data_IF_357196449901
#
_entry.id   IF_357196449901
#
_cell.length_a   1.000
_cell.length_b   1.000
_cell.length_c   1.000
_cell.angle_alpha   90.00
_cell.angle_beta   90.00
_cell.angle_gamma   90.00
#
_symmetry.space_group_name_H-M   'P 1'
#
loop_
_entity.id
_entity.type
_entity.pdbx_description
1 polymer ?
#
# COMPACT_ATOMS: atom_id res chain seq x y z
N UNK A 1 -8.78 6.27 -20.78
CA UNK A 1 -6.94 6.02 -21.07
C UNK A 1 -6.88 5.24 -20.47
N UNK A 2 -5.62 4.35 -21.14
CA UNK A 2 -5.24 2.42 -20.40
C UNK A 2 -3.71 3.25 -20.30
N UNK A 3 -3.32 2.19 -18.97
CA UNK A 3 -1.44 2.21 -18.70
C UNK A 3 -1.62 1.23 -19.48
N UNK A 4 -0.44 0.74 -19.99
CA UNK A 4 0.11 -0.62 -19.93
C UNK A 4 0.11 -1.44 -18.97
N UNK A 5 0.48 -1.46 -17.34
CA UNK A 5 0.54 -2.00 -16.31
C UNK A 5 0.24 -1.36 -15.23
N UNK A 6 0.65 -1.62 -13.98
CA UNK A 6 1.24 -0.51 -12.48
C UNK A 6 2.25 -0.20 -12.66
N UNK A 7 3.63 -0.62 -13.20
CA UNK A 7 4.48 0.02 -13.77
C UNK A 7 4.24 1.43 -14.13
N UNK A 8 3.54 1.49 -15.18
CA UNK A 8 3.99 2.54 -16.19
C UNK A 8 2.82 3.65 -15.57
N UNK A 9 1.29 3.00 -14.83
CA UNK A 9 1.07 3.97 -14.04
C UNK A 9 1.58 4.74 -12.64
N UNK A 10 2.09 4.06 -12.18
CA UNK A 10 3.10 4.86 -11.42
C UNK A 10 4.56 5.17 -12.31
N UNK A 11 5.03 5.51 -13.08
CA UNK A 11 5.90 6.22 -13.65
C UNK A 11 4.85 7.85 -14.19
N UNK A 12 3.95 7.80 -14.84
CA UNK A 12 2.81 8.19 -14.92
C UNK A 12 2.73 9.59 -13.90
N UNK A 13 2.27 8.75 -12.72
CA UNK A 13 1.66 9.93 -11.59
C UNK A 13 3.12 10.20 -10.84
N UNK A 14 4.33 9.51 -11.13
CA UNK A 14 5.79 10.21 -10.64
C UNK A 14 6.02 12.06 -10.54
N UNK A 15 5.78 12.43 -12.25
CA UNK A 15 6.00 13.70 -12.16
C UNK A 15 4.88 14.69 -12.00
N UNK A 16 3.63 13.97 -11.11
CA UNK A 16 2.53 14.71 -10.72
C UNK A 16 2.58 15.19 -9.19
N UNK A 17 3.95 14.20 -8.82
CA UNK A 17 4.05 14.64 -6.93
C UNK A 17 5.60 14.76 -6.98
N UNK A 18 6.47 15.79 -8.13
CA UNK A 18 8.06 16.29 -8.24
C UNK A 18 8.30 17.69 -7.25
N UNK A 19 6.54 18.00 -6.88
CA UNK A 19 6.74 19.38 -6.11
C UNK A 19 6.50 19.07 -4.64
N UNK A 20 5.81 17.82 -4.31
CA UNK A 20 6.04 17.65 -2.88
C UNK A 20 7.44 17.31 -2.15
N UNK A 21 7.50 17.60 -0.86
CA UNK A 21 8.13 17.90 0.22
C UNK A 21 8.88 16.37 0.16
N UNK A 22 10.34 16.07 -0.09
CA UNK A 22 11.33 14.85 -0.13
C UNK A 22 11.08 13.96 1.12
N UNK A 23 10.43 14.61 1.89
CA UNK A 23 10.50 13.91 3.68
C UNK A 23 8.44 13.21 3.36
N UNK A 24 8.50 13.71 2.59
CA UNK A 24 6.31 13.11 2.06
C UNK A 24 6.98 11.50 2.25
N UNK A 25 5.91 10.85 2.66
CA UNK A 25 5.69 9.60 3.24
C UNK A 25 4.72 8.97 1.84
N UNK A 26 5.43 8.04 1.09
CA UNK A 26 4.36 6.95 0.11
C UNK A 26 3.52 5.75 1.41
N UNK A 27 2.21 6.36 1.40
CA UNK A 27 1.44 4.65 1.65
C UNK A 27 0.56 4.21 0.95
N UNK A 28 1.95 2.92 0.61
CA UNK A 28 0.89 1.62 -0.73
C UNK A 28 -0.47 0.68 -0.02
N UNK A 29 -1.77 1.20 -0.18
CA UNK A 29 -2.43 0.11 -0.24
C UNK A 29 -2.30 -1.05 -0.33
N UNK A 30 -1.87 -2.27 0.17
CA UNK A 30 -1.41 -3.72 -0.19
C UNK A 30 -2.70 -4.03 -0.45
N UNK A 31 -2.74 -5.17 -1.70
CA UNK A 31 -1.22 -5.10 -2.28
C UNK A 31 -0.72 -4.64 -3.09
N UNK A 32 -1.71 -4.14 -4.38
CA UNK A 32 -1.70 -3.92 -5.18
C UNK A 32 -0.85 -2.58 -5.18
N UNK A 33 -0.92 -1.55 -4.78
CA UNK A 33 -0.46 -0.28 -4.31
C UNK A 33 0.92 -0.27 -4.57
N UNK A 34 1.60 -1.14 -3.88
CA UNK A 34 3.32 -1.68 -3.56
C UNK A 34 3.87 -1.43 -5.25
N UNK A 35 3.26 -2.04 -6.03
CA UNK A 35 4.00 -1.92 -7.37
C UNK A 35 4.06 -0.16 -7.89
N UNK A 36 2.70 0.38 -7.96
CA UNK A 36 2.60 2.36 -8.38
C UNK A 36 3.67 2.60 -7.41
N UNK A 37 3.58 2.41 -6.13
CA UNK A 37 4.31 3.50 -5.16
C UNK A 37 5.66 3.33 -5.09
N UNK A 38 6.41 1.75 -5.71
CA UNK A 38 7.29 1.37 -5.86
C UNK A 38 8.15 2.78 -7.05
N UNK A 39 7.82 2.28 -8.20
CA UNK A 39 7.65 3.07 -9.31
C UNK A 39 7.91 4.94 -8.91
N UNK A 40 7.00 5.32 -8.08
CA UNK A 40 6.79 6.79 -7.94
C UNK A 40 8.32 6.68 -6.50
N UNK A 41 8.51 6.21 -5.84
CA UNK A 41 9.69 6.54 -5.27
C UNK A 41 10.97 6.40 -5.88
N UNK A 42 11.22 5.45 -6.99
CA UNK A 42 12.54 5.42 -7.88
C UNK A 42 12.46 6.39 -8.08
N UNK A 43 11.72 7.67 -8.75
CA UNK A 43 11.63 8.62 -9.35
C UNK A 43 11.69 9.91 -8.31
N UNK A 44 10.67 10.08 -7.77
CA UNK A 44 10.73 10.93 -6.18
C UNK A 44 11.60 11.52 -5.27
N UNK A 45 12.16 9.90 -4.94
CA UNK A 45 13.10 9.40 -3.27
C UNK A 45 12.32 9.28 -2.80
N UNK A 46 10.81 9.60 -2.36
CA UNK A 46 10.28 9.53 -1.14
C UNK A 46 10.39 8.21 -0.43
N UNK A 47 10.06 8.15 0.85
CA UNK A 47 9.90 7.09 1.41
C UNK A 47 8.91 6.27 1.13
N UNK A 48 8.44 4.68 1.00
CA UNK A 48 7.32 4.04 1.51
C UNK A 48 7.21 3.04 2.36
N UNK A 49 5.82 3.49 3.01
CA UNK A 49 5.41 2.60 4.12
C UNK A 49 4.47 1.49 2.99
N UNK A 50 3.26 0.73 4.31
CA UNK A 50 2.58 -0.03 3.37
C UNK A 50 1.14 -0.03 4.41
N UNK A 51 0.31 0.03 3.85
CA UNK A 51 -1.04 0.28 4.80
C UNK A 51 -1.47 -1.68 4.57
N UNK A 52 -1.94 -2.36 5.22
CA UNK A 52 -2.07 -3.76 5.80
C UNK A 52 -4.15 -3.07 6.18
N UNK A 53 -4.84 -4.05 5.23
CA UNK A 53 -6.10 -3.83 5.52
C UNK A 53 -6.67 -5.67 6.09
N UNK A 54 -8.01 -5.23 6.59
CA UNK A 54 -8.78 -6.83 6.81
C UNK A 54 -9.79 -6.49 6.87
N UNK A 55 -10.64 -7.34 6.11
CA UNK A 55 -12.24 -6.85 5.31
C UNK A 55 -12.82 -8.11 6.31
N UNK A 56 -13.92 -7.78 7.02
CA UNK A 56 -14.67 -8.54 7.26
C UNK A 56 -16.15 -8.38 7.75
N UNK A 57 -17.27 -9.05 7.94
CA UNK A 57 -18.32 -8.75 8.18
C UNK A 57 -18.61 -7.05 8.49
N UNK A 58 -17.89 -6.56 9.61
CA UNK A 58 -17.78 -5.72 10.19
C UNK A 58 -17.58 -3.87 9.22
N UNK A 59 -16.49 -4.54 8.30
CA UNK A 59 -16.32 -4.10 7.01
C UNK A 59 -14.63 -3.85 6.96
N UNK A 60 -14.01 -2.51 6.37
CA UNK A 60 -12.56 -2.65 6.08
C UNK A 60 -11.70 -1.97 7.24
N UNK A 61 -10.87 -2.22 7.54
CA UNK A 61 -9.90 -2.01 8.88
C UNK A 61 -8.73 -2.20 8.28
N UNK A 62 -7.81 -0.71 8.77
CA UNK A 62 -6.11 -1.00 8.56
C UNK A 62 -5.62 -1.51 9.66
N UNK A 63 -4.67 -2.72 9.69
CA UNK A 63 -4.61 -3.72 11.20
C UNK A 63 -2.80 -3.29 10.65
N UNK A 64 -2.07 -2.56 9.75
CA UNK A 64 -0.85 -2.46 10.13
C UNK A 64 -0.57 -1.12 9.35
N UNK A 65 0.38 0.05 10.08
CA UNK A 65 0.28 1.56 9.63
C UNK A 65 1.71 1.80 10.07
N UNK A 66 2.73 2.50 8.80
CA UNK A 66 4.01 2.77 9.85
C UNK A 66 3.36 4.46 10.47
N UNK A 67 4.97 4.56 11.29
CA UNK A 67 4.97 5.63 11.57
C UNK A 67 4.27 7.17 10.85
N UNK A 68 2.97 8.05 11.08
CA UNK A 68 2.87 8.94 10.20
C UNK A 68 2.89 10.23 10.72
N UNK A 69 3.00 10.32 11.90
CA UNK A 69 2.76 11.64 12.77
C UNK A 69 3.24 13.14 12.47
N UNK A 70 2.85 14.24 12.04
CA UNK A 70 3.71 15.67 11.51
C UNK A 70 3.94 15.47 10.09
N UNK A 71 3.58 13.84 9.51
CA UNK A 71 4.43 14.06 7.98
C UNK A 71 3.14 14.32 6.95
N UNK A 72 3.00 14.64 6.04
CA UNK A 72 2.71 14.98 4.46
C UNK A 72 3.00 13.81 3.98
N UNK A 73 1.63 12.84 3.97
CA UNK A 73 1.41 11.68 3.56
C UNK A 73 0.97 11.22 1.89
N UNK A 74 0.88 10.64 1.24
CA UNK A 74 0.31 10.10 0.03
C UNK A 74 -0.30 8.65 -0.16
N UNK A 75 -1.09 8.91 -0.27
CA UNK A 75 -1.64 7.20 -0.34
C UNK A 75 -1.90 7.19 -1.74
N UNK A 76 -1.44 5.93 -1.87
CA UNK A 76 -1.20 5.12 -3.16
C UNK A 76 -1.49 3.94 -3.82
N UNK A 77 -3.08 3.79 -4.74
CA UNK A 77 -2.91 2.32 -4.99
C UNK A 77 -3.28 1.98 -6.38
N UNK A 78 -3.24 0.98 -7.15
CA UNK A 78 -3.71 1.00 -8.15
C UNK A 78 -5.12 1.36 -9.23
N UNK A 79 -5.46 2.28 -8.30
CA UNK A 79 -6.82 3.04 -8.24
C UNK A 79 -8.19 2.71 -7.33
N UNK A 80 -9.08 3.56 -7.93
CA UNK A 80 -10.33 3.22 -7.04
C UNK A 80 -11.22 3.00 -7.85
N UNK A 81 -11.90 1.79 -7.21
CA UNK A 81 -13.56 1.11 -7.90
C UNK A 81 -14.55 1.69 -6.83
N UNK A 82 -14.55 1.69 -5.41
CA UNK A 82 -15.49 1.68 -4.63
C UNK A 82 -15.32 2.91 -3.50
N UNK A 83 -13.60 3.30 -3.55
CA UNK A 83 -13.08 3.85 -2.71
C UNK A 83 -13.53 3.52 -0.91
N UNK A 84 -13.40 1.91 -0.74
CA UNK A 84 -14.25 1.58 0.49
C UNK A 84 -11.95 1.61 1.49
N UNK A 85 -11.64 0.90 0.70
CA UNK A 85 -10.29 1.17 0.88
C UNK A 85 -9.38 2.01 1.53
N UNK A 86 -9.37 2.93 0.25
CA UNK A 86 -8.83 4.29 0.12
C UNK A 86 -9.42 5.29 1.60
N UNK A 87 -10.69 5.21 1.79
CA UNK A 87 -11.35 5.46 3.28
C UNK A 87 -10.90 5.40 4.47
N UNK A 88 -11.27 3.69 4.84
CA UNK A 88 -10.41 3.08 5.76
C UNK A 88 -8.56 3.68 5.90
N UNK A 89 -7.92 3.67 5.19
CA UNK A 89 -6.71 4.33 4.95
C UNK A 89 -6.79 5.73 5.64
N UNK A 90 -7.43 6.52 4.51
CA UNK A 90 -7.61 7.81 5.04
C UNK A 90 -7.65 8.10 6.71
N UNK A 91 -8.42 7.40 7.07
CA UNK A 91 -9.32 7.71 8.18
C UNK A 91 -8.18 7.08 9.35
N UNK A 92 -7.54 6.42 9.42
CA UNK A 92 -6.05 5.75 10.07
C UNK A 92 -5.01 6.73 10.08
N UNK A 93 -4.82 7.20 8.84
CA UNK A 93 -3.79 8.22 8.49
C UNK A 93 -4.16 9.41 9.12
N UNK A 94 -4.83 10.00 9.14
CA UNK A 94 -5.72 10.88 10.06
C UNK A 94 -5.55 10.75 11.71
N UNK A 95 -6.16 9.68 11.90
CA UNK A 95 -6.43 9.26 13.29
C UNK A 95 -4.92 9.13 14.13
N UNK A 96 -3.89 8.64 13.02
CA UNK A 96 -2.67 8.35 13.38
C UNK A 96 -1.50 9.87 13.41
N UNK A 97 -2.31 11.06 13.22
CA UNK A 97 -1.96 12.54 13.34
C UNK A 97 -1.17 12.89 12.45
N UNK A 98 -1.07 12.42 10.94
CA UNK A 98 -0.34 12.72 9.58
C UNK A 98 -0.72 14.44 9.28
N UNK A 99 -0.07 15.84 9.22
CA UNK A 99 -0.10 16.78 8.82
C UNK A 99 -0.82 16.93 7.87
N UNK A 100 -0.76 16.12 7.16
CA UNK A 100 -1.13 16.20 5.49
C UNK A 100 -1.55 15.51 4.57
N UNK A 101 -2.56 15.00 4.28
CA UNK A 101 -3.10 13.79 3.86
C UNK A 101 -3.69 14.34 2.24
N UNK A 102 -2.50 13.53 0.85
CA UNK A 102 -2.96 13.66 -0.53
C UNK A 102 -3.04 12.18 -0.90
N UNK A 103 -3.76 12.20 -1.59
CA UNK A 103 -4.50 10.88 -2.58
C UNK A 103 -3.81 10.93 -3.85
N UNK A 104 -3.13 10.42 -4.17
CA UNK A 104 -2.33 9.79 -5.76
C UNK A 104 -2.86 8.59 -6.29
N UNK A 105 -3.73 8.58 -6.96
CA UNK A 105 -3.58 7.14 -8.07
C UNK A 105 -3.78 7.18 -9.25
N UNK A 106 -3.68 6.18 -10.08
CA UNK A 106 -3.98 6.04 -11.33
C UNK A 106 -5.18 6.84 -12.28
N UNK A 107 -6.12 6.18 -10.97
CA UNK A 107 -7.17 6.08 -11.74
C UNK A 107 -8.52 6.40 -10.62
N UNK A 108 -9.29 7.71 -10.39
CA UNK A 108 -9.96 8.04 -9.82
C UNK A 108 -11.56 8.27 -10.14
N UNK A 109 -12.41 7.45 -9.89
CA UNK A 109 -14.16 8.05 -11.00
C UNK A 109 -14.57 9.50 -10.07
N UNK A 110 -15.07 9.81 -10.82
CA UNK A 110 -15.58 11.43 -10.57
C UNK A 110 -16.65 11.48 -9.07
N UNK A 111 -17.79 10.50 -9.35
CA UNK A 111 -18.31 9.93 -8.20
C UNK A 111 -17.74 10.09 -7.00
N UNK A 112 -16.47 9.51 -6.41
CA UNK A 112 -15.69 8.75 -5.87
C UNK A 112 -14.63 10.17 -4.97
N UNK A 113 -14.23 10.94 -6.54
CA UNK A 113 -13.57 12.04 -6.04
C UNK A 113 -14.77 13.40 -5.16
N UNK A 114 -15.60 13.60 -5.09
CA UNK A 114 -16.38 14.68 -4.55
C UNK A 114 -16.26 14.26 -3.45
N UNK A 115 -16.11 13.06 -2.58
CA UNK A 115 -16.68 12.81 -1.31
C UNK A 115 -14.38 12.22 -0.47
N UNK A 116 -13.65 12.27 -1.32
CA UNK A 116 -12.21 12.17 -1.21
C UNK A 116 -12.30 14.02 -1.07
N UNK A 117 -12.35 14.53 -1.52
CA UNK A 117 -11.94 16.49 -1.59
C UNK A 117 -12.72 16.92 -0.02
N UNK A 118 -13.90 15.86 0.24
CA UNK A 118 -13.77 16.37 1.97
C UNK A 118 -13.36 15.78 2.97
N UNK A 119 -12.15 14.67 2.60
CA UNK A 119 -11.44 13.87 3.99
C UNK A 119 -10.19 14.21 3.39
N UNK A 120 -9.53 14.51 2.04
CA UNK A 120 -8.40 14.61 1.98
C UNK A 120 -7.84 16.43 1.71
N UNK A 121 -6.63 16.83 1.64
CA UNK A 121 -6.28 17.85 1.78
C UNK A 121 -5.72 18.03 -0.34
N UNK A 122 -5.65 16.75 -0.27
CA UNK A 122 -5.30 16.98 -2.44
C UNK A 122 -5.61 16.07 -3.01
N UNK A 123 -6.63 15.61 -4.02
CA UNK A 123 -6.30 14.05 -4.96
C UNK A 123 -5.24 14.67 -6.29
N UNK A 124 -4.76 13.81 -6.86
CA UNK A 124 -4.07 13.74 -7.43
C UNK A 124 -4.37 12.29 -8.34
N UNK A 125 -5.18 12.34 -9.32
CA UNK A 125 -5.16 11.37 -10.42
C UNK A 125 -5.12 11.93 -11.89
N UNK A 126 -4.57 10.45 -12.78
CA UNK A 126 -4.50 11.14 -14.16
C UNK A 126 -5.77 10.22 -14.86
N UNK A 127 -6.45 9.41 -14.61
CA UNK A 127 -8.00 9.30 -15.18
C UNK A 127 -8.90 9.31 -13.99
N UNK A 128 -9.75 10.19 -14.23
CA UNK A 128 -11.42 10.94 -14.09
C UNK A 128 -12.21 10.18 -14.65
N UNK A 129 -12.58 9.08 -14.73
CA UNK A 129 -13.80 8.03 -15.51
C UNK A 129 -15.34 9.13 -15.03
N UNK A 130 -16.30 9.07 -15.50
CA UNK A 130 -17.43 9.54 -15.43
C UNK A 130 -18.08 8.87 -14.36
N UNK A 131 -17.90 7.53 -14.64
CA UNK A 131 -18.65 6.46 -14.21
C UNK A 131 -17.82 5.11 -13.78
N UNK A 132 -18.15 4.35 -12.59
CA UNK A 132 -17.05 3.12 -12.36
C UNK A 132 -16.83 2.02 -13.05
N UNK A 133 -15.88 1.75 -13.13
CA UNK A 133 -15.50 0.40 -14.39
C UNK A 133 -14.50 -0.42 -12.99
N UNK A 134 -14.30 -1.44 -13.35
CA UNK A 134 -13.33 -2.83 -12.83
C UNK A 134 -12.26 -1.73 -13.34
N UNK A 135 -11.19 -1.84 -12.49
CA UNK A 135 -9.54 -0.84 -12.57
C UNK A 135 -8.98 -2.30 -13.85
N UNK A 136 -9.45 -3.46 -14.04
CA UNK A 136 -9.00 -3.90 -15.11
C UNK A 136 -9.30 -3.37 -16.59
N UNK A 137 -9.89 -2.36 -16.77
CA UNK A 137 -10.76 -1.93 -17.62
C UNK A 137 -9.71 -0.71 -18.37
N UNK A 138 -8.78 0.00 -17.13
CA UNK A 138 -7.87 1.35 -17.51
C UNK A 138 -6.24 0.51 -17.79
N UNK A 139 -6.08 -0.75 -17.74
CA UNK A 139 -4.91 -1.73 -17.60
C UNK A 139 -4.81 -2.42 -19.03
N UNK A 140 -4.01 -2.40 -19.94
CA UNK A 140 -3.64 -3.43 -21.26
C UNK A 140 -3.58 -4.71 -20.69
N UNK A 141 -2.24 -4.55 -19.36
CA UNK A 141 -1.91 -5.54 -18.36
C UNK A 141 -2.03 -5.44 -17.51
N UNK A 142 -3.46 -6.31 -16.44
CA UNK A 142 -3.81 -5.75 -15.45
C UNK A 142 -3.67 -7.19 -14.30
N UNK A 143 -2.49 -7.28 -13.64
CA UNK A 143 -1.78 -8.53 -13.46
C UNK A 143 -2.05 -8.09 -11.29
N UNK A 144 -2.67 -8.32 -10.88
CA UNK A 144 -3.24 -8.18 -9.59
C UNK A 144 -2.08 -8.82 -8.69
N UNK A 145 -1.38 -8.22 -7.99
CA UNK A 145 -0.26 -8.56 -6.82
C UNK A 145 -1.68 -9.16 -5.84
N UNK A 146 -0.47 -10.90 -4.91
CA UNK A 146 -1.18 -11.47 -3.81
C UNK A 146 -0.55 -10.60 -2.51
N UNK A 147 -0.90 -11.24 -1.84
CA UNK A 147 -0.13 -10.35 -0.87
C UNK A 147 0.98 -10.87 -0.40
N UNK A 148 1.57 -11.87 -0.59
CA UNK A 148 2.71 -12.93 -0.43
C UNK A 148 3.86 -11.82 -1.31
N UNK A 149 3.31 -11.65 -2.50
CA UNK A 149 3.89 -11.09 -3.49
C UNK A 149 4.43 -9.11 -2.93
N UNK A 150 3.17 -8.96 -2.47
CA UNK A 150 3.17 -7.57 -2.08
C UNK A 150 4.31 -7.17 -1.15
N UNK A 151 4.32 -7.97 0.07
CA UNK A 151 5.17 -8.29 1.09
C UNK A 151 6.96 -8.24 0.55
N UNK A 152 6.94 -8.92 -0.34
CA UNK A 152 7.84 -9.22 -0.81
C UNK A 152 8.65 -8.25 -1.47
N UNK A 153 7.59 -7.80 -1.88
CA UNK A 153 8.46 -6.14 -3.03
C UNK A 153 8.34 -5.08 -2.17
N UNK A 154 7.65 -4.73 -1.08
CA UNK A 154 7.81 -4.14 0.52
C UNK A 154 9.06 -4.29 0.83
N UNK A 155 9.38 -5.49 1.38
CA UNK A 155 10.93 -5.51 2.26
C UNK A 155 11.52 -5.43 1.16
N UNK A 156 11.85 -6.01 -0.33
CA UNK A 156 13.28 -5.43 -1.13
C UNK A 156 13.14 -3.91 -1.64
N UNK A 157 11.90 -3.38 -1.28
CA UNK A 157 12.42 -1.88 -0.96
C UNK A 157 12.86 -1.19 -0.40
N UNK A 158 12.42 -1.39 1.39
CA UNK A 158 13.00 -1.32 2.50
C UNK A 158 14.37 -1.57 2.00
N UNK A 159 15.01 -3.01 1.91
CA UNK A 159 17.11 -3.34 1.96
C UNK A 159 17.25 -2.55 0.94
N UNK A 160 16.82 -2.36 -0.17
CA UNK A 160 17.53 -1.12 -0.90
C UNK A 160 17.78 0.26 -0.33
N UNK A 161 16.95 0.75 0.89
CA UNK A 161 17.08 2.02 1.23
C UNK A 161 17.78 1.58 2.71
N UNK A 162 17.80 0.84 3.14
CA UNK A 162 18.92 0.73 4.43
C UNK A 162 17.93 0.48 5.28
N UNK A 163 16.46 0.84 5.31
CA UNK A 163 15.83 1.10 6.52
C UNK A 163 15.69 -0.65 7.71
N UNK A 164 15.95 -1.28 6.69
CA UNK A 164 16.08 -2.76 7.55
C UNK A 164 16.65 -3.04 8.75
N UNK A 165 16.71 -2.34 9.81
CA UNK A 165 17.45 -2.62 11.18
C UNK A 165 16.50 -3.12 12.15
N UNK A 166 15.30 -2.92 12.32
CA UNK A 166 14.65 -3.12 13.23
C UNK A 166 13.02 -3.99 12.96
N UNK A 167 12.92 -4.23 11.61
CA UNK A 167 11.30 -4.99 11.45
C UNK A 167 11.51 -5.78 10.49
N UNK A 168 12.42 -7.04 10.37
CA UNK A 168 12.43 -8.41 9.67
C UNK A 168 12.28 -9.20 11.47
N UNK A 169 11.09 -9.81 11.15
CA UNK A 169 11.30 -11.05 12.50
C UNK A 169 12.55 -12.06 11.55
N UNK A 170 13.31 -12.68 12.02
CA UNK A 170 14.26 -13.22 12.02
C UNK A 170 13.86 -14.79 11.09
N UNK A 171 13.61 -14.70 9.87
CA UNK A 171 13.94 -16.42 9.50
C UNK A 171 14.25 -17.51 10.23
N UNK A 172 13.76 -18.19 10.94
CA UNK A 172 15.02 -19.15 11.72
C UNK A 172 14.62 -19.05 13.40
N UNK A 173 13.63 -19.13 13.51
CA UNK A 173 12.78 -20.00 15.39
C UNK A 173 11.48 -20.90 14.82
N UNK A 174 11.74 -21.59 13.65
CA UNK A 174 11.16 -23.31 14.21
C UNK A 174 11.47 -23.28 14.91
N UNK A 175 10.75 -24.10 16.03
CA UNK A 175 10.89 -24.37 16.85
C UNK A 175 11.02 -25.99 16.32
N UNK A 176 12.18 -26.55 17.09
CA UNK A 176 12.63 -28.37 17.06
C UNK A 176 11.19 -28.63 18.19
N UNK A 177 10.22 -29.15 17.61
CA UNK A 177 10.16 -29.93 18.99
C UNK A 177 9.97 -31.59 18.51
N UNK A 178 11.40 -31.48 19.39
CA UNK A 178 11.87 -33.15 19.10
C UNK A 178 11.03 -34.07 20.52
N UNK A 179 10.23 -34.91 19.49
CA UNK A 179 9.34 -35.61 20.43
C UNK A 179 10.48 -36.98 20.16
N UNK A 180 10.93 -36.75 21.62
CA UNK A 180 11.66 -38.14 22.44
C UNK A 180 11.22 -38.90 23.13
N UNK A 181 9.87 -39.45 23.05
CA UNK A 181 9.10 -40.48 23.85
C UNK A 181 9.55 -41.97 23.90
N UNK A 182 10.98 -42.21 24.80
CA UNK A 182 10.98 -43.63 24.65
C UNK A 182 10.58 -44.24 25.80
N UNK A 183 10.35 -45.17 25.37
CA UNK A 183 9.24 -46.58 26.14
C UNK A 183 10.56 -47.47 26.41
N UNK A 184 10.45 -47.46 27.56
CA UNK A 184 11.30 -48.59 28.31
C UNK A 184 10.21 -49.63 28.93
N UNK A 185 10.06 -50.53 28.51
CA UNK A 185 9.71 -51.86 28.95
C UNK A 185 10.88 -52.35 29.90
N UNK A 186 10.21 -52.50 31.20
CA UNK A 186 10.88 -53.91 31.80
C UNK A 186 9.78 -54.78 32.41
N UNK A 187 10.11 -56.22 32.25
CA UNK A 187 9.96 -57.17 32.82
C UNK A 187 10.09 -57.77 33.60
N UNK A 188 9.41 -57.83 34.80
CA UNK A 188 9.52 -59.19 35.68
C UNK A 188 8.24 -59.33 36.78
#
# INVERSE_FOLDING_TARGET
MKFANLADAGDQLAPLLADLPRDSLLIAIMPSGIAVACRIAKRTRMDVGAAFLHSDDDGVRVTELPPVEGRTVVIVDDGIETGTAARAVVQAVRDAGAARVIIAMPVVPREVQAWLDLMVDEVIAIDRPLARRSLAWHYEEFDPIDDDMGRFILERQAWKRGWVTECVPKAGEVGDGGDAGAVAGSSD
#
